data_IF_715721876071
#
_entry.id   IF_715721876071
#
_cell.length_a   1.000
_cell.length_b   1.000
_cell.length_c   1.000
_cell.angle_alpha   90.00
_cell.angle_beta   90.00
_cell.angle_gamma   90.00
#
_symmetry.space_group_name_H-M   'P 1'
#
loop_
_entity.id
_entity.type
_entity.pdbx_description
1 polymer ?
#
# COMPACT_ATOMS: atom_id res chain seq x y z
N UNK A 1 22.93 21.32 8.63
CA UNK A 1 23.83 20.04 7.44
C UNK A 1 24.89 19.67 8.63
N UNK A 2 25.71 20.23 8.70
CA UNK A 2 27.08 19.76 9.12
C UNK A 2 27.42 18.67 10.31
N UNK A 3 26.07 18.45 10.81
CA UNK A 3 26.10 17.14 11.54
C UNK A 3 26.05 16.19 10.91
N UNK A 4 24.79 16.13 9.54
CA UNK A 4 24.82 15.13 8.89
C UNK A 4 26.19 15.05 8.26
N UNK A 5 26.96 15.48 7.87
CA UNK A 5 28.34 15.42 6.95
C UNK A 5 29.22 14.74 8.02
N UNK A 6 29.15 15.26 9.08
CA UNK A 6 31.02 15.39 10.21
C UNK A 6 30.44 14.53 11.51
N UNK A 7 28.94 14.75 11.90
CA UNK A 7 28.75 13.52 13.30
C UNK A 7 29.29 12.20 13.14
N UNK A 8 29.88 11.43 14.03
CA UNK A 8 29.76 10.53 14.00
C UNK A 8 28.27 9.67 14.60
N UNK A 9 28.28 8.59 13.95
CA UNK A 9 27.21 7.97 13.98
C UNK A 9 27.32 6.81 15.44
N UNK A 10 26.22 7.29 16.62
CA UNK A 10 26.51 7.14 18.28
C UNK A 10 25.21 5.86 18.16
N UNK A 11 25.58 4.66 18.41
CA UNK A 11 24.68 3.60 18.03
C UNK A 11 24.33 3.32 19.47
N UNK A 12 23.46 3.73 20.20
CA UNK A 12 22.96 3.15 21.72
C UNK A 12 22.67 1.53 22.03
N UNK A 13 23.20 1.50 23.08
CA UNK A 13 23.97 -0.40 23.85
C UNK A 13 22.55 -0.92 24.23
N UNK A 14 21.60 -0.63 23.82
CA UNK A 14 19.95 -1.37 23.57
C UNK A 14 19.89 -1.87 22.45
N UNK A 15 20.52 -1.59 21.15
CA UNK A 15 20.24 -2.21 20.24
C UNK A 15 21.02 -3.47 20.31
N UNK A 16 20.70 -4.41 19.47
CA UNK A 16 21.41 -5.92 18.67
C UNK A 16 22.71 -5.59 18.23
N UNK A 17 23.42 -6.48 17.83
CA UNK A 17 24.72 -6.02 17.34
C UNK A 17 24.68 -5.87 15.74
N UNK A 18 23.52 -6.85 15.26
CA UNK A 18 22.91 -7.04 14.07
C UNK A 18 22.09 -5.87 13.58
N UNK A 19 21.22 -5.33 14.62
CA UNK A 19 20.65 -3.91 14.57
C UNK A 19 22.11 -2.72 14.03
N UNK A 20 22.52 -2.81 15.01
CA UNK A 20 23.47 -1.82 15.06
C UNK A 20 24.30 -1.63 13.89
N UNK A 21 24.96 -2.93 13.09
CA UNK A 21 25.24 -3.33 11.69
C UNK A 21 25.01 -2.56 10.92
N UNK A 22 23.21 -3.08 10.66
CA UNK A 22 23.00 -2.70 9.77
C UNK A 22 22.32 -1.34 9.21
N UNK A 23 21.71 -0.59 10.87
CA UNK A 23 21.80 1.10 10.99
C UNK A 23 23.48 1.52 10.29
N UNK A 24 24.26 1.62 10.56
CA UNK A 24 25.66 1.97 10.36
C UNK A 24 26.01 1.49 8.94
N UNK A 25 25.91 0.47 8.26
CA UNK A 25 25.64 0.14 6.59
C UNK A 25 25.16 0.90 5.68
N UNK A 26 23.63 1.55 6.32
CA UNK A 26 22.86 2.46 5.76
C UNK A 26 22.85 3.63 5.46
N UNK A 27 23.51 4.15 6.96
CA UNK A 27 23.86 5.65 7.58
C UNK A 27 25.34 5.22 6.66
N UNK A 28 25.88 5.01 6.11
CA UNK A 28 27.45 5.15 5.65
C UNK A 28 27.54 6.43 4.64
N UNK A 29 28.54 7.36 4.97
CA UNK A 29 28.34 8.72 4.36
C UNK A 29 29.14 8.38 3.16
N UNK A 30 29.69 7.64 2.62
CA UNK A 30 30.14 7.52 1.24
C UNK A 30 28.89 6.40 0.63
N UNK A 31 28.21 6.99 -0.20
CA UNK A 31 27.35 6.81 -1.26
C UNK A 31 27.33 5.17 -1.79
N UNK A 32 29.28 4.82 -1.89
CA UNK A 32 29.22 3.84 -2.90
C UNK A 32 29.22 2.57 -1.89
N UNK A 33 29.37 2.55 -0.72
CA UNK A 33 29.49 1.60 0.56
C UNK A 33 27.87 1.58 1.13
N UNK A 34 27.03 1.78 0.69
CA UNK A 34 26.08 2.52 1.38
C UNK A 34 25.40 0.82 1.43
N UNK A 35 24.80 0.14 1.99
CA UNK A 35 23.83 -0.67 1.88
C UNK A 35 23.19 -0.64 1.05
N UNK A 36 22.48 -1.61 0.09
CA UNK A 36 21.54 -1.30 -0.98
C UNK A 36 21.89 -1.00 -2.25
N UNK A 37 23.09 -0.47 -2.67
CA UNK A 37 23.76 0.58 -3.50
C UNK A 37 23.95 -0.71 -4.70
N UNK A 38 24.78 -2.07 -4.03
CA UNK A 38 24.76 -3.12 -5.22
C UNK A 38 23.18 -4.17 -5.05
N UNK A 39 22.54 -3.49 -4.85
CA UNK A 39 21.18 -3.92 -5.55
C UNK A 39 20.55 -4.23 -4.25
N UNK A 40 19.01 -5.12 -4.20
CA UNK A 40 18.62 -5.87 -3.06
C UNK A 40 18.94 -6.64 -2.32
N UNK A 41 19.79 -7.52 -3.36
CA UNK A 41 20.01 -9.02 -2.46
C UNK A 41 20.96 -8.57 -1.83
N UNK A 42 21.96 -7.60 -1.88
CA UNK A 42 22.71 -7.37 -0.78
C UNK A 42 21.92 -6.66 0.77
N UNK A 43 20.59 -6.46 0.95
CA UNK A 43 19.54 -5.76 2.07
C UNK A 43 19.12 -7.26 2.39
N UNK A 44 18.83 -7.76 1.63
CA UNK A 44 18.10 -9.39 1.88
C UNK A 44 19.08 -10.22 2.72
N UNK A 45 19.94 -10.13 2.21
CA UNK A 45 21.16 -11.02 2.65
C UNK A 45 21.84 -10.82 4.23
N UNK A 46 21.33 -9.36 4.45
CA UNK A 46 22.07 -8.58 5.76
C UNK A 46 21.33 -9.89 6.86
N UNK A 47 22.58 -9.79 7.92
CA UNK A 47 21.97 -10.68 9.15
C UNK A 47 20.74 -10.58 10.31
N UNK A 48 21.04 -8.42 10.35
CA UNK A 48 19.51 -8.06 10.50
C UNK A 48 18.28 -8.71 10.22
N UNK A 49 17.94 -9.35 8.83
CA UNK A 49 16.97 -9.91 8.00
C UNK A 49 16.84 -11.06 8.11
N UNK A 50 17.89 -11.68 8.59
CA UNK A 50 17.87 -13.36 8.62
C UNK A 50 16.38 -14.21 9.28
N UNK A 51 15.60 -13.35 10.16
CA UNK A 51 13.95 -14.16 10.23
C UNK A 51 13.33 -13.53 9.34
N UNK A 52 13.48 -12.68 8.66
CA UNK A 52 12.33 -12.65 7.68
C UNK A 52 12.58 -13.67 6.21
N UNK A 53 11.16 -14.49 6.22
CA UNK A 53 11.12 -15.02 4.12
C UNK A 53 10.53 -13.70 3.43
N UNK A 54 11.11 -13.56 2.78
CA UNK A 54 10.72 -12.13 1.77
C UNK A 54 10.27 -13.19 1.05
N UNK A 55 9.66 -13.87 0.15
CA UNK A 55 8.99 -14.32 -0.18
C UNK A 55 7.84 -14.62 0.20
N UNK A 56 7.44 -15.17 1.49
CA UNK A 56 5.64 -14.94 2.56
C UNK A 56 5.92 -13.72 2.73
N UNK A 57 6.69 -12.48 3.41
CA UNK A 57 6.54 -11.57 3.10
C UNK A 57 5.99 -10.54 2.01
N UNK A 58 6.05 -10.68 0.92
CA UNK A 58 5.85 -10.39 -0.35
C UNK A 58 4.28 -10.76 -0.72
N UNK A 59 4.04 -12.29 -0.15
CA UNK A 59 3.17 -12.59 -0.24
C UNK A 59 1.65 -12.54 1.05
N UNK A 60 2.46 -11.71 1.82
CA UNK A 60 1.36 -11.19 2.78
C UNK A 60 1.33 -12.12 3.61
N UNK A 61 2.25 -12.91 3.74
CA UNK A 61 1.77 -14.41 4.55
C UNK A 61 2.03 -14.34 6.03
N UNK A 62 2.75 -13.15 6.31
CA UNK A 62 2.96 -13.17 7.71
C UNK A 62 2.29 -12.39 8.83
N UNK A 63 1.94 -12.66 9.77
CA UNK A 63 1.21 -11.54 10.48
C UNK A 63 1.55 -10.34 10.80
N UNK A 64 2.01 -9.17 11.10
CA UNK A 64 1.94 -8.06 10.95
C UNK A 64 2.22 -8.26 12.83
N UNK A 65 3.75 -7.45 13.12
CA UNK A 65 4.00 -7.61 14.82
C UNK A 65 2.62 -6.90 15.70
N UNK A 66 2.28 -5.81 15.04
CA UNK A 66 1.59 -4.78 15.78
C UNK A 66 0.01 -5.00 14.45
N UNK A 67 -1.29 -5.25 15.18
CA UNK A 67 -2.17 -4.57 14.24
C UNK A 67 -3.23 -3.10 15.43
N UNK A 68 -2.97 -2.57 14.51
CA UNK A 68 -3.85 -1.19 14.87
C UNK A 68 -4.78 -0.53 15.34
N UNK A 69 -5.45 -1.52 14.67
CA UNK A 69 -7.33 -1.66 14.73
C UNK A 69 -7.59 -2.67 15.41
N UNK A 70 -6.74 -3.96 16.07
CA UNK A 70 -7.43 -4.70 16.83
C UNK A 70 -8.90 -4.67 17.80
N UNK A 71 -9.78 -5.74 17.01
CA UNK A 71 -11.60 -5.44 17.28
C UNK A 71 -11.95 -5.13 16.37
N UNK A 72 -11.78 -4.38 14.89
CA UNK A 72 -12.51 -3.76 14.05
C UNK A 72 -12.43 -4.67 13.20
N UNK A 73 -13.25 -5.66 13.06
CA UNK A 73 -13.71 -6.92 12.15
C UNK A 73 -14.78 -5.85 11.00
N UNK A 74 -13.78 -6.01 9.93
CA UNK A 74 -14.08 -5.58 8.47
C UNK A 74 -15.22 -6.17 7.69
N UNK A 75 -15.90 -7.22 8.86
CA UNK A 75 -16.43 -8.00 8.20
C UNK A 75 -17.90 -7.42 8.76
N UNK A 76 -18.13 -6.48 9.07
CA UNK A 76 -19.61 -5.68 8.73
C UNK A 76 -19.27 -5.03 7.52
N UNK A 77 -19.47 -5.80 6.56
CA UNK A 77 -19.69 -5.31 5.01
C UNK A 77 -21.62 -5.09 5.03
N UNK A 78 -21.82 -4.01 5.66
CA UNK A 78 -22.90 -3.44 5.20
C UNK A 78 -23.68 -3.63 3.62
N UNK A 79 -24.00 -4.78 3.48
CA UNK A 79 -24.39 -5.40 2.01
C UNK A 79 -25.47 -3.99 1.58
N UNK A 80 -25.15 -2.47 1.15
CA UNK A 80 -26.00 -1.48 0.83
C UNK A 80 -26.53 -1.68 -0.59
N UNK A 81 -27.28 -2.68 -0.97
CA UNK A 81 -28.26 -2.16 -1.67
C UNK A 81 -28.68 -0.72 -1.63
N UNK A 82 -28.23 0.47 -2.02
CA UNK A 82 -28.99 1.86 -2.29
C UNK A 82 -29.62 2.52 -1.55
N UNK A 83 -29.56 1.80 0.04
CA UNK A 83 -30.34 2.90 1.14
C UNK A 83 -29.22 3.46 2.31
N UNK A 84 -29.76 4.80 2.64
CA UNK A 84 -29.07 5.84 3.40
C UNK A 84 -28.82 5.16 5.01
N UNK A 85 -28.26 4.51 5.36
CA UNK A 85 -27.23 3.10 6.33
C UNK A 85 -26.74 4.83 7.07
N UNK A 86 -27.04 5.79 7.87
CA UNK A 86 -26.53 6.32 8.86
C UNK A 86 -25.16 5.97 9.45
N UNK A 87 -24.21 5.44 9.27
CA UNK A 87 -23.18 5.21 9.99
C UNK A 87 -23.22 5.52 11.59
N UNK A 88 -23.48 4.81 12.54
CA UNK A 88 -23.44 4.75 14.03
C UNK A 88 -22.39 6.24 14.42
N UNK A 89 -22.09 7.38 14.92
CA UNK A 89 -21.37 8.01 15.75
C UNK A 89 -20.17 7.08 16.09
N UNK A 90 -20.24 6.14 17.27
CA UNK A 90 -19.39 4.92 17.70
C UNK A 90 -18.46 4.51 17.00
N UNK A 91 -19.26 4.23 15.11
CA UNK A 91 -18.68 3.00 14.03
C UNK A 91 -17.46 4.32 13.29
N UNK A 92 -18.25 5.36 12.84
CA UNK A 92 -17.22 6.75 12.73
C UNK A 92 -16.01 6.58 13.54
N UNK A 93 -16.09 6.54 15.13
CA UNK A 93 -15.17 6.63 15.88
C UNK A 93 -14.27 6.02 16.02
N UNK A 94 -14.90 4.64 16.26
CA UNK A 94 -13.66 3.65 15.14
C UNK A 94 -13.20 3.74 14.59
N UNK A 95 -13.68 3.25 13.16
CA UNK A 95 -12.69 3.16 12.02
C UNK A 95 -11.49 4.65 11.60
N UNK A 96 -12.01 5.93 12.20
CA UNK A 96 -10.90 6.65 12.27
C UNK A 96 -10.30 6.93 13.45
N UNK A 97 -10.09 6.13 14.30
CA UNK A 97 -9.57 6.00 16.17
C UNK A 97 -7.61 6.02 15.18
N UNK A 98 -7.69 6.04 14.45
CA UNK A 98 -5.76 6.10 14.05
C UNK A 98 -5.42 7.78 13.45
N UNK A 99 -6.61 8.30 13.18
CA UNK A 99 -6.49 9.35 12.59
C UNK A 99 -6.64 10.39 13.50
N UNK A 100 -5.65 11.81 13.26
CA UNK A 100 -5.81 12.79 14.09
C UNK A 100 -7.06 13.70 14.22
N UNK A 101 -8.16 13.74 15.19
CA UNK A 101 -8.93 14.57 15.56
C UNK A 101 -9.25 15.35 14.42
N UNK A 102 -8.64 16.61 14.02
CA UNK A 102 -8.84 17.73 13.20
C UNK A 102 -9.09 17.25 11.87
N UNK A 103 -8.87 16.25 11.32
CA UNK A 103 -9.03 15.71 10.14
C UNK A 103 -10.09 14.43 10.00
N UNK A 104 -10.95 14.40 11.11
CA UNK A 104 -12.02 13.24 10.73
C UNK A 104 -13.42 14.57 11.34
N UNK A 105 -12.86 15.98 11.92
CA UNK A 105 -13.51 16.87 11.77
C UNK A 105 -13.48 18.17 10.86
N UNK A 106 -13.25 17.71 9.82
CA UNK A 106 -12.49 18.59 8.97
C UNK A 106 -13.63 18.01 7.96
N UNK A 107 -14.47 19.57 7.39
CA UNK A 107 -15.82 19.23 6.72
C UNK A 107 -14.75 18.61 5.43
N UNK A 108 -16.11 17.56 4.55
CA UNK A 108 -15.14 17.33 3.26
C UNK A 108 -15.05 17.71 1.74
N UNK A 109 -15.96 19.14 2.14
CA UNK A 109 -16.22 20.37 1.70
C UNK A 109 -15.70 21.83 2.00
N UNK A 110 -14.32 21.36 2.59
CA UNK A 110 -13.69 22.79 2.82
C UNK A 110 -12.68 23.01 1.69
N UNK A 111 -13.59 23.12 0.78
CA UNK A 111 -13.28 24.33 -0.38
C UNK A 111 -12.50 25.32 0.73
N UNK A 112 -11.64 25.85 1.64
CA UNK A 112 -11.38 26.97 2.17
C UNK A 112 -10.29 27.27 1.06
N UNK A 113 -11.16 28.29 0.01
CA UNK A 113 -10.27 28.55 -1.62
C UNK A 113 -10.67 28.65 -2.52
N UNK A 114 -12.50 28.58 -2.68
CA UNK A 114 -12.86 29.10 -3.63
C UNK A 114 -13.93 30.40 -3.24
N UNK A 115 -13.86 31.02 -1.86
CA UNK A 115 -13.52 32.63 -1.85
C UNK A 115 -12.91 33.14 -1.70
N UNK A 116 -11.48 32.80 -1.56
CA UNK A 116 -10.27 33.70 -1.21
C UNK A 116 -9.95 34.67 -2.57
N UNK A 117 -10.93 35.35 -2.61
CA UNK A 117 -10.36 36.43 -4.17
C UNK A 117 -8.82 36.14 -3.52
N UNK A 118 -8.42 36.15 -5.00
CA UNK A 118 -6.60 35.64 -4.81
C UNK A 118 -6.21 37.26 -5.02
N UNK A 119 -5.83 37.42 -3.10
CA UNK A 119 -5.00 38.49 -2.99
C UNK A 119 -3.59 38.49 -3.46
N UNK A 120 -3.58 38.88 -4.55
CA UNK A 120 -2.27 39.62 -5.15
C UNK A 120 -1.44 38.22 -5.54
N UNK A 121 -1.92 37.88 -7.29
CA UNK A 121 -1.31 37.92 -8.67
C UNK A 121 -2.64 36.97 -9.56
N UNK A 122 -2.90 38.17 -10.45
CA UNK A 122 -3.91 37.58 -11.60
C UNK A 122 -3.23 37.10 -12.10
N UNK A 123 -2.58 35.60 -11.87
CA UNK A 123 -2.22 34.80 -13.52
C UNK A 123 -4.09 34.05 -13.71
N UNK A 124 -4.34 34.70 -14.60
CA UNK A 124 -5.75 34.21 -15.59
C UNK A 124 -5.58 32.58 -15.42
N UNK A 125 -6.81 31.81 -15.80
CA UNK A 125 -6.83 30.98 -16.69
C UNK A 125 -5.74 30.43 -17.86
N UNK A 126 -5.48 31.37 -18.30
CA UNK A 126 -4.87 31.56 -19.85
C UNK A 126 -3.12 31.91 -19.66
N UNK A 127 -2.94 31.81 -18.13
CA UNK A 127 -1.11 31.24 -17.56
C UNK A 127 -1.03 29.65 -17.55
N UNK A 128 -2.41 28.76 -17.22
CA UNK A 128 -1.78 27.78 -16.97
C UNK A 128 -1.60 27.04 -18.48
N UNK A 129 -0.98 26.37 -18.64
CA UNK A 129 -0.07 25.51 -19.44
C UNK A 129 -1.37 24.42 -19.65
N UNK A 130 -2.14 24.01 -20.07
CA UNK A 130 -2.73 22.81 -19.94
C UNK A 130 -2.12 21.16 -20.83
N UNK A 131 -0.74 21.37 -20.93
CA UNK A 131 0.29 20.29 -21.29
C UNK A 131 0.63 19.92 -19.78
N UNK A 132 0.57 20.81 -18.57
CA UNK A 132 1.50 20.90 -17.81
C UNK A 132 0.92 19.13 -16.41
N UNK A 133 -0.33 18.59 -16.59
CA UNK A 133 -0.95 17.37 -16.23
C UNK A 133 -1.39 16.59 -17.23
N UNK A 134 -0.47 16.79 -18.15
CA UNK A 134 -0.45 15.65 -19.29
C UNK A 134 -0.24 14.21 -18.98
N UNK A 135 -0.88 13.25 -18.99
CA UNK A 135 -0.23 11.80 -18.06
C UNK A 135 -0.39 11.90 -16.94
N UNK A 136 -1.67 12.83 -16.15
CA UNK A 136 -1.88 12.61 -14.95
C UNK A 136 -3.48 11.84 -14.29
N UNK A 137 -4.21 11.72 -15.63
CA UNK A 137 -5.82 10.51 -15.80
C UNK A 137 -5.12 8.93 -15.55
N UNK A 138 -5.11 8.36 -15.13
CA UNK A 138 -4.79 7.04 -14.52
C UNK A 138 -6.21 6.10 -14.27
N UNK A 139 -6.81 4.85 -15.06
CA UNK A 139 -7.65 3.94 -14.89
C UNK A 139 -6.96 2.80 -15.08
N UNK A 140 -7.40 2.13 -13.94
CA UNK A 140 -6.71 0.83 -13.27
C UNK A 140 -7.87 0.48 -14.32
N UNK A 141 -6.89 -0.82 -14.92
CA UNK A 141 -7.42 -1.61 -15.79
C UNK A 141 -7.83 -3.28 -15.03
N UNK A 142 -8.97 -2.96 -14.24
CA UNK A 142 -9.30 -3.84 -13.41
C UNK A 142 -9.85 -5.11 -14.23
N UNK A 143 -8.37 -5.97 -14.12
CA UNK A 143 -8.25 -7.52 -14.11
C UNK A 143 -9.74 -7.94 -13.12
N UNK A 144 -10.27 -8.84 -13.59
CA UNK A 144 -11.72 -9.14 -12.99
C UNK A 144 -10.60 -10.52 -12.09
N UNK A 145 -11.23 -10.17 -10.79
CA UNK A 145 -10.51 -10.88 -9.34
C UNK A 145 -10.90 -12.31 -9.78
N UNK A 146 -9.89 -13.51 -10.00
CA UNK A 146 -10.62 -14.97 -10.16
C UNK A 146 -10.60 -15.35 -8.75
N UNK A 147 -10.72 -14.67 -8.10
CA UNK A 147 -10.64 -15.76 -6.77
C UNK A 147 -11.86 -16.34 -6.07
N UNK A 148 -12.25 -17.22 -6.96
CA UNK A 148 -13.55 -18.17 -6.32
C UNK A 148 -13.52 -19.13 -7.50
N UNK A 149 -12.96 -20.04 -7.57
CA UNK A 149 -13.01 -21.27 -8.66
C UNK A 149 -12.61 -22.43 -7.55
N UNK A 150 -12.51 -22.68 -6.84
CA UNK A 150 -12.12 -23.93 -6.03
C UNK A 150 -12.92 -24.66 -5.29
N UNK A 151 -14.00 -25.48 -5.77
CA UNK A 151 -14.53 -26.72 -4.84
C UNK A 151 -16.05 -26.47 -5.14
N UNK A 152 -17.13 -27.18 -5.68
CA UNK A 152 -17.66 -27.87 -6.21
C UNK A 152 -17.48 -29.15 -6.48
N UNK A 153 -17.15 -30.04 -6.25
CA UNK A 153 -16.98 -31.21 -6.46
C UNK A 153 -18.66 -31.94 -6.25
N UNK A 154 -19.58 -32.33 -7.00
CA UNK A 154 -20.60 -33.23 -6.49
C UNK A 154 -21.02 -34.03 -7.38
N UNK A 155 -20.91 -35.50 -7.45
CA UNK A 155 -20.53 -36.55 -8.57
C UNK A 155 -22.34 -36.20 -8.49
N UNK A 156 -22.78 -36.81 -9.95
CA UNK A 156 -23.75 -37.33 -10.42
C UNK A 156 -23.60 -37.40 -11.94
N UNK A 157 -23.76 -38.28 -11.92
CA UNK A 157 -23.19 -39.00 -14.18
C UNK A 157 -25.25 -38.77 -14.32
N UNK A 158 -24.71 -39.14 -16.06
CA UNK A 158 -25.27 -39.34 -16.89
C UNK A 158 -24.59 -39.27 -18.33
N UNK A 159 -24.60 -40.44 -18.61
CA UNK A 159 -24.52 -40.73 -19.92
C UNK A 159 -24.37 -39.70 -21.45
N UNK A 160 -23.45 -39.95 -22.54
CA UNK A 160 -23.86 -40.09 -24.19
C UNK A 160 -23.39 -39.19 -25.33
N UNK A 161 -22.64 -39.69 -26.03
CA UNK A 161 -22.53 -39.54 -27.10
C UNK A 161 -21.04 -38.69 -27.65
N UNK A 162 -20.06 -39.45 -28.34
CA UNK A 162 -19.65 -39.36 -29.65
C UNK A 162 -19.61 -38.27 -30.47
N UNK A 163 -18.40 -37.23 -30.90
CA UNK A 163 -18.28 -37.64 -32.29
C UNK A 163 -16.81 -36.76 -32.35
N UNK A 164 -16.09 -37.75 -33.35
CA UNK A 164 -14.67 -36.96 -33.80
C UNK A 164 -14.63 -36.30 -34.69
N UNK A 165 -13.68 -35.04 -35.40
CA UNK A 165 -13.86 -35.01 -36.83
C UNK A 165 -12.13 -35.41 -36.94
N UNK A 166 -11.61 -35.86 -38.18
CA UNK A 166 -10.65 -36.36 -38.74
C UNK A 166 -9.65 -35.46 -38.90
N UNK A 167 -8.36 -35.91 -38.78
CA UNK A 167 -6.92 -35.43 -39.46
C UNK A 167 -7.20 -35.85 -40.93
N UNK A 168 -6.41 -34.40 -41.43
CA UNK A 168 -5.93 -34.90 -42.79
C UNK A 168 -4.53 -34.04 -43.13
N UNK A 169 -3.45 -35.11 -43.33
CA UNK A 169 -2.21 -34.80 -43.80
C UNK A 169 -2.24 -34.68 -44.89
N UNK A 170 -1.82 -33.68 -45.83
CA UNK A 170 -0.69 -34.02 -46.86
C UNK A 170 0.55 -32.53 -46.49
#
# INVERSE_FOLDING_TARGET
>A
FKRILYARLDVPTYFSQQAAQCVSALLQKNPRNRLGVLGVRSVIAHQFFSSIDFRVLRAKGMKPPLQPLEGWDGTNKTNTNHQNDHLSHDTIDKVTACFHPQFTKMDVHSVDGLDRKPSGDEGTSEDLNEDTFTGFTFDEKIQPDNRNSDNHHNTTGNSQKSKHPPHHVV
#
